data_IF_303680567941
#
_entry.id   IF_303680567941
#
_cell.length_a   1.000
_cell.length_b   1.000
_cell.length_c   1.000
_cell.angle_alpha   90.00
_cell.angle_beta   90.00
_cell.angle_gamma   90.00
#
_symmetry.space_group_name_H-M   'P 1'
#
loop_
_entity.id
_entity.type
_entity.pdbx_description
1 polymer ?
#
# COMPACT_ATOMS: atom_id res chain seq x y z
N UNK A 1 0.09 -23.36 -12.06
CA UNK A 1 1.47 -22.35 -11.12
C UNK A 1 1.19 -21.11 -12.03
N UNK A 2 1.16 -20.78 -13.51
CA UNK A 2 0.97 -19.56 -13.44
C UNK A 2 0.12 -18.93 -13.70
N UNK A 3 -0.86 -19.16 -13.49
CA UNK A 3 -2.44 -17.93 -12.93
C UNK A 3 -2.48 -17.41 -12.00
N UNK A 4 -1.50 -17.84 -10.66
CA UNK A 4 -1.59 -17.59 -9.25
C UNK A 4 -1.00 -16.23 -9.37
N UNK A 5 0.35 -16.51 -9.84
CA UNK A 5 1.47 -15.65 -10.10
C UNK A 5 1.23 -14.14 -11.22
N UNK A 6 0.20 -14.58 -12.37
CA UNK A 6 -0.16 -13.00 -12.99
C UNK A 6 -1.36 -12.48 -12.19
N UNK A 7 -1.89 -13.02 -11.28
CA UNK A 7 -2.91 -12.34 -10.69
C UNK A 7 -2.52 -11.50 -9.14
N UNK A 8 -1.45 -11.91 -8.92
CA UNK A 8 -0.31 -11.56 -7.77
C UNK A 8 0.41 -10.25 -8.50
N UNK A 9 0.96 -10.56 -9.59
CA UNK A 9 1.42 -9.65 -9.84
C UNK A 9 0.51 -8.06 -10.52
N UNK A 10 -0.61 -8.77 -11.12
CA UNK A 10 -1.65 -7.50 -11.58
C UNK A 10 -1.92 -7.06 -10.64
N UNK A 11 -2.29 -7.22 -8.85
CA UNK A 11 -2.58 -6.61 -7.65
C UNK A 11 -1.84 -5.83 -7.66
N UNK A 12 -0.56 -6.20 -7.99
CA UNK A 12 0.44 -5.72 -7.51
C UNK A 12 0.90 -4.30 -8.01
N UNK A 13 0.54 -4.14 -9.22
CA UNK A 13 0.56 -2.66 -10.40
C UNK A 13 -0.61 -2.12 -10.13
N UNK A 14 -1.91 -2.58 -9.35
CA UNK A 14 -2.63 -1.66 -8.97
C UNK A 14 -2.31 -0.84 -7.72
N UNK A 15 -1.86 -1.87 -6.83
CA UNK A 15 -1.32 -1.23 -5.62
C UNK A 15 -0.36 0.15 -5.95
N UNK A 16 0.72 -0.35 -6.65
CA UNK A 16 1.72 0.76 -7.34
C UNK A 16 1.02 2.15 -7.70
N UNK A 17 0.24 1.85 -8.52
CA UNK A 17 -0.54 2.96 -9.17
C UNK A 17 -1.64 3.35 -7.91
N UNK A 18 -2.05 2.85 -6.97
CA UNK A 18 -2.75 3.37 -5.69
C UNK A 18 -2.14 4.08 -4.94
N UNK A 19 -0.85 3.71 -4.75
CA UNK A 19 0.16 4.19 -3.61
C UNK A 19 0.46 5.90 -4.04
N UNK A 20 0.86 5.71 -5.52
CA UNK A 20 1.46 7.05 -6.53
C UNK A 20 0.05 7.71 -6.04
N UNK A 21 -1.57 7.55 -6.44
CA UNK A 21 -2.14 8.26 -6.22
C UNK A 21 -2.24 8.73 -5.06
N UNK A 22 -2.53 8.35 -4.49
CA UNK A 22 -2.39 8.18 -2.85
C UNK A 22 -1.46 9.45 -2.30
N UNK A 23 -0.19 9.16 -2.81
CA UNK A 23 0.56 10.28 -2.32
C UNK A 23 0.27 11.63 -3.27
N UNK A 24 0.56 11.35 -4.24
CA UNK A 24 -0.54 12.47 -4.95
C UNK A 24 -1.42 13.12 -4.46
N UNK A 25 -2.12 12.88 -3.97
CA UNK A 25 -3.19 13.78 -3.05
C UNK A 25 -3.20 13.89 -2.07
N UNK A 26 -2.07 13.19 -0.83
CA UNK A 26 -2.10 13.44 -0.05
C UNK A 26 -0.90 15.09 0.04
N UNK A 27 -0.30 14.75 -1.34
CA UNK A 27 0.67 16.37 -1.11
C UNK A 27 -0.53 17.47 -1.71
N UNK A 28 -1.37 17.11 -2.65
CA UNK A 28 -2.06 18.15 -2.55
C UNK A 28 -3.07 18.51 -1.62
N UNK A 29 -3.43 17.88 -0.23
CA UNK A 29 -4.46 18.03 0.74
C UNK A 29 -3.44 18.96 1.76
N UNK A 30 -2.44 18.71 1.72
CA UNK A 30 -1.59 18.76 2.64
C UNK A 30 -0.31 19.90 2.53
N UNK A 31 -1.24 21.02 1.76
CA UNK A 31 -0.55 22.34 0.71
C UNK A 31 0.18 22.93 1.48
N UNK A 32 0.94 24.27 1.11
CA UNK A 32 1.21 25.53 2.44
C UNK A 32 0.06 26.02 2.76
N UNK A 33 -1.23 25.78 2.54
CA UNK A 33 -2.46 26.13 3.56
C UNK A 33 -2.42 25.51 4.63
N UNK A 34 -2.57 24.33 4.62
CA UNK A 34 -2.93 23.33 5.67
C UNK A 34 -1.33 23.08 6.35
N UNK A 35 -0.07 23.04 5.58
CA UNK A 35 0.75 22.64 6.52
C UNK A 35 1.24 24.12 7.37
N UNK A 36 0.89 25.08 7.30
CA UNK A 36 1.07 25.84 7.85
C UNK A 36 -0.06 26.77 8.85
N UNK A 37 -0.99 25.92 8.75
CA UNK A 37 -2.66 25.58 9.54
C UNK A 37 -3.28 26.60 10.00
N UNK A 38 -3.36 27.44 8.23
CA UNK A 38 -4.01 29.01 7.89
C UNK A 38 -5.62 28.01 7.53
N UNK A 39 -6.03 26.74 7.41
CA UNK A 39 -7.53 26.53 7.39
C UNK A 39 -7.70 26.14 8.24
N UNK A 40 -8.62 27.42 8.99
CA UNK A 40 -9.40 27.05 10.20
C UNK A 40 -10.98 27.90 9.81
N UNK A 41 -11.67 27.18 11.30
CA UNK A 41 -12.87 28.16 11.21
C UNK A 41 -12.82 29.11 11.94
N UNK A 42 -14.05 30.43 11.48
CA UNK A 42 -14.13 31.36 12.40
C UNK A 42 -15.50 31.34 12.76
N UNK A 43 -15.73 32.15 14.13
CA UNK A 43 -14.76 32.50 14.50
C UNK A 43 -14.31 31.74 15.61
N UNK A 44 -14.22 30.85 15.70
CA UNK A 44 -13.40 29.94 16.89
C UNK A 44 -11.88 29.75 16.93
N UNK A 45 -11.33 30.01 15.39
CA UNK A 45 -10.30 29.85 14.73
C UNK A 45 -9.58 28.48 15.28
N UNK A 46 -10.49 27.32 15.00
CA UNK A 46 -10.60 25.90 15.13
C UNK A 46 -9.51 25.49 13.97
N UNK A 47 -8.42 25.13 14.03
CA UNK A 47 -7.94 24.26 12.93
C UNK A 47 -8.69 23.25 12.34
N UNK A 48 -8.95 22.95 11.18
CA UNK A 48 -10.27 22.25 10.34
C UNK A 48 -9.40 20.71 10.11
N UNK A 49 -8.20 21.03 9.86
CA UNK A 49 -6.95 19.83 9.04
C UNK A 49 -5.74 19.95 9.45
N UNK A 50 -5.10 18.65 10.56
CA UNK A 50 -4.09 19.13 11.44
C UNK A 50 -3.30 18.87 10.89
N UNK A 51 -1.45 19.39 10.38
CA UNK A 51 -0.78 18.92 9.75
C UNK A 51 -0.05 18.02 9.74
N UNK A 52 -0.40 17.19 11.53
CA UNK A 52 0.52 16.52 11.96
C UNK A 52 0.10 15.13 11.47
N UNK A 53 -1.34 14.87 10.46
CA UNK A 53 -1.79 13.88 9.58
C UNK A 53 -1.27 13.75 8.76
N UNK A 54 -0.38 14.72 7.91
CA UNK A 54 0.09 14.56 6.74
C UNK A 54 1.44 13.14 6.69
N UNK A 55 1.94 13.05 7.75
CA UNK A 55 3.39 12.24 8.06
C UNK A 55 2.30 10.98 8.39
N UNK A 56 1.25 10.62 8.63
CA UNK A 56 0.46 9.17 8.34
C UNK A 56 0.25 8.74 7.33
N UNK A 57 -0.44 10.04 6.17
CA UNK A 57 -0.67 9.36 4.99
C UNK A 57 0.76 9.57 4.09
N UNK A 58 1.77 10.55 4.05
CA UNK A 58 2.85 10.25 3.77
C UNK A 58 3.83 8.64 3.48
N UNK A 59 3.99 8.81 5.24
CA UNK A 59 4.28 7.32 5.71
C UNK A 59 4.39 5.91 5.06
N UNK A 60 2.75 6.54 5.33
CA UNK A 60 1.56 4.87 4.35
C UNK A 60 2.14 4.63 3.52
N UNK A 61 1.74 5.39 2.48
CA UNK A 61 1.56 5.40 1.06
C UNK A 61 3.27 5.49 0.36
N UNK A 62 4.27 5.87 0.96
CA UNK A 62 5.71 5.57 0.87
C UNK A 62 6.05 3.84 1.33
N UNK A 63 5.71 3.52 2.17
CA UNK A 63 5.38 1.83 2.92
C UNK A 63 5.04 1.08 1.92
N UNK A 64 3.32 1.49 1.27
CA UNK A 64 3.08 0.83 0.11
C UNK A 64 3.81 0.71 -1.03
N UNK A 65 4.01 2.04 -1.24
CA UNK A 65 5.12 1.93 -2.70
C UNK A 65 6.21 0.87 -2.74
N UNK A 66 7.14 1.06 -1.48
CA UNK A 66 8.43 0.36 -0.97
C UNK A 66 7.85 -1.44 -1.38
N UNK A 67 6.88 -1.70 -0.08
CA UNK A 67 6.34 -3.05 -0.23
C UNK A 67 6.02 -3.59 -1.68
N UNK A 68 4.93 -2.96 -2.57
CA UNK A 68 4.66 -3.60 -3.31
C UNK A 68 6.25 -3.59 -4.92
N UNK A 69 6.67 -2.20 -4.99
CA UNK A 69 8.04 -2.20 -5.76
C UNK A 69 8.92 -3.44 -5.40
N UNK A 70 9.37 -3.58 -3.83
CA UNK A 70 10.17 -4.71 -3.54
C UNK A 70 8.92 -6.64 -3.76
N UNK A 71 8.27 -6.16 -4.11
CA UNK A 71 7.55 -7.44 -4.31
C UNK A 71 7.81 -7.73 -6.52
N UNK A 72 7.82 -6.64 -6.91
CA UNK A 72 7.72 -6.69 -8.05
C UNK A 72 8.72 -6.85 -8.44
N UNK A 73 10.29 -6.21 -8.24
CA UNK A 73 11.66 -6.18 -8.33
C UNK A 73 12.55 -7.48 -7.83
N UNK A 74 11.63 -8.26 -7.50
CA UNK A 74 12.11 -9.57 -6.74
C UNK A 74 13.26 -10.49 -8.07
N UNK A 75 12.48 -9.82 -9.40
CA UNK A 75 13.32 -10.81 -10.27
C UNK A 75 14.95 -9.82 -10.67
N UNK A 76 14.94 -9.14 -10.50
CA UNK A 76 16.23 -7.52 -10.71
C UNK A 76 16.93 -7.99 -9.14
N UNK A 77 17.14 -7.94 -8.26
CA UNK A 77 17.60 -8.05 -6.79
C UNK A 77 18.60 -8.42 -7.31
N UNK A 78 19.85 -7.38 -6.48
CA UNK A 78 21.25 -8.16 -6.62
C UNK A 78 21.55 -9.19 -5.96
N UNK A 79 23.02 -9.89 -6.65
CA UNK A 79 23.21 -11.15 -6.22
C UNK A 79 23.38 -11.30 -4.81
N UNK A 80 23.67 -10.93 -3.76
CA UNK A 80 23.77 -10.67 -2.22
C UNK A 80 22.61 -10.86 -1.64
N UNK A 81 21.33 -9.89 -2.40
CA UNK A 81 19.92 -10.06 -1.75
C UNK A 81 19.29 -11.52 -2.12
N UNK A 82 19.57 -11.76 -3.22
CA UNK A 82 19.09 -12.93 -3.64
C UNK A 82 19.78 -14.76 -3.63
N UNK A 83 21.32 -14.65 -2.89
CA UNK A 83 21.74 -15.32 -1.92
C UNK A 83 21.41 -15.33 -1.22
N UNK A 84 21.10 -14.18 -0.44
CA UNK A 84 20.18 -14.28 1.59
C UNK A 84 18.81 -14.81 1.33
N UNK A 85 18.02 -14.68 0.29
CA UNK A 85 16.63 -15.08 0.02
C UNK A 85 16.52 -16.28 -0.24
N UNK A 86 17.62 -16.89 -0.86
CA UNK A 86 17.38 -18.25 -1.19
C UNK A 86 18.28 -19.33 -0.07
N UNK A 87 18.46 -18.66 0.91
CA UNK A 87 18.74 -19.04 2.21
C UNK A 87 18.47 -19.18 3.17
N UNK A 88 17.18 -18.14 2.85
CA UNK A 88 16.36 -17.72 4.08
C UNK A 88 15.17 -17.55 3.71
N UNK A 89 14.33 -19.01 2.80
CA UNK A 89 12.92 -18.14 2.39
C UNK A 89 11.83 -17.59 3.53
N UNK A 90 11.82 -18.80 4.46
CA UNK A 90 10.66 -18.56 5.43
C UNK A 90 10.78 -17.69 6.05
N UNK A 91 12.42 -16.85 6.30
CA UNK A 91 12.01 -15.79 7.64
C UNK A 91 11.76 -14.54 6.72
N UNK A 92 12.11 -14.05 4.90
CA UNK A 92 11.64 -14.02 4.24
C UNK A 92 9.91 -13.47 4.02
N UNK A 93 9.69 -14.73 3.89
CA UNK A 93 8.58 -15.07 3.72
C UNK A 93 7.29 -14.40 4.90
N UNK A 94 7.99 -15.17 6.11
CA UNK A 94 6.98 -14.30 7.41
C UNK A 94 7.46 -12.90 7.42
N UNK A 95 8.19 -12.49 7.19
CA UNK A 95 8.78 -10.39 7.28
C UNK A 95 7.88 -9.67 6.16
N UNK A 96 8.11 -10.58 4.80
CA UNK A 96 7.23 -9.80 4.04
C UNK A 96 5.15 -10.20 4.70
N UNK A 97 5.18 -11.28 4.99
CA UNK A 97 3.45 -11.45 5.26
C UNK A 97 3.39 -10.29 7.01
N UNK A 98 4.45 -10.19 7.99
CA UNK A 98 3.97 -9.25 8.72
C UNK A 98 3.98 -7.56 8.23
N UNK A 99 4.65 -7.38 7.01
CA UNK A 99 4.78 -5.99 6.70
C UNK A 99 3.58 -5.60 5.74
N UNK A 100 2.98 -6.79 5.40
CA UNK A 100 1.92 -6.67 4.10
C UNK A 100 0.71 -6.72 5.44
N UNK A 101 0.78 -6.96 6.30
CA UNK A 101 -0.38 -6.86 7.77
C UNK A 101 -0.33 -5.68 8.37
N UNK A 102 0.46 -5.19 8.95
CA UNK A 102 0.81 -3.72 9.16
C UNK A 102 0.92 -2.92 8.43
N UNK A 103 0.72 -2.98 7.31
CA UNK A 103 0.65 -2.04 6.15
C UNK A 103 -1.23 -2.14 5.88
N UNK A 104 -1.67 -3.54 5.88
CA UNK A 104 -3.39 -3.27 5.97
C UNK A 104 -3.83 -2.64 7.25
N UNK A 105 -3.17 -2.48 8.66
CA UNK A 105 -4.05 -1.69 9.24
C UNK A 105 -3.59 -0.21 9.34
N UNK A 106 -2.54 -0.10 8.61
CA UNK A 106 -2.45 1.60 8.27
C UNK A 106 -2.85 2.09 7.00
N UNK A 107 -3.09 1.08 6.82
CA UNK A 107 -4.17 1.86 5.27
C UNK A 107 -5.84 2.22 6.03
N UNK A 108 -6.49 0.96 6.86
CA UNK A 108 -7.21 1.07 7.85
C UNK A 108 -7.86 1.91 8.32
N UNK A 109 -6.28 2.27 9.53
CA UNK A 109 -6.05 3.73 10.28
C UNK A 109 -6.21 4.88 9.37
N UNK A 110 -5.42 4.84 8.20
CA UNK A 110 -5.09 6.46 7.17
C UNK A 110 -6.98 6.44 6.45
N UNK A 111 -7.36 5.42 6.56
CA UNK A 111 -8.58 5.18 5.82
C UNK A 111 -9.80 6.32 6.83
N UNK A 112 -9.70 5.31 8.14
CA UNK A 112 -10.56 5.94 9.49
C UNK A 112 -9.84 7.44 9.72
N UNK A 113 -8.92 8.24 9.75
CA UNK A 113 -8.20 9.54 9.36
C UNK A 113 -9.29 10.62 8.05
N UNK A 114 -9.16 9.82 7.05
CA UNK A 114 -9.41 10.63 6.21
C UNK A 114 -10.81 10.83 6.49
N UNK A 115 -11.54 9.84 6.36
CA UNK A 115 -13.11 9.78 6.48
C UNK A 115 -13.78 11.28 8.01
N UNK A 116 -12.91 10.60 9.15
CA UNK A 116 -12.83 11.71 9.62
C UNK A 116 -12.49 13.27 9.81
N UNK A 117 -11.75 13.33 9.19
CA UNK A 117 -11.29 14.58 8.76
C UNK A 117 -12.37 15.08 7.91
N UNK A 118 -12.48 14.15 6.62
CA UNK A 118 -13.35 14.78 5.97
C UNK A 118 -15.11 15.46 6.52
N UNK A 119 -15.57 14.23 7.63
CA UNK A 119 -16.79 14.58 8.35
C UNK A 119 -16.48 16.18 8.66
N UNK A 120 -15.29 16.53 9.22
CA UNK A 120 -15.28 17.88 10.33
C UNK A 120 -15.63 18.83 9.22
N UNK A 121 -14.37 18.54 7.63
CA UNK A 121 -14.41 19.87 6.64
C UNK A 121 -15.88 19.74 5.99
N UNK A 122 -16.52 18.83 5.70
CA UNK A 122 -17.88 18.55 4.79
C UNK A 122 -19.29 19.34 5.77
N UNK A 123 -18.92 19.70 6.89
CA UNK A 123 -19.80 20.60 7.38
C UNK A 123 -19.72 21.86 7.06
N UNK A 124 -18.58 22.36 6.17
CA UNK A 124 -18.37 23.79 5.52
C UNK A 124 -18.42 23.63 4.28
N UNK A 125 -18.50 21.98 3.58
CA UNK A 125 -18.12 22.72 1.90
C UNK A 125 -20.01 22.66 0.91
N UNK A 126 -20.86 23.16 2.01
CA UNK A 126 -21.94 23.13 1.11
C UNK A 126 -23.08 24.25 1.89
N UNK A 127 -22.65 24.90 2.82
CA UNK A 127 -23.57 25.91 3.65
C UNK A 127 -22.23 27.15 4.67
N UNK A 128 -21.52 26.80 4.21
CA UNK A 128 -20.43 28.15 4.82
C UNK A 128 -20.58 29.22 4.00
N UNK A 129 -20.50 30.53 4.87
CA UNK A 129 -20.25 31.54 4.41
C UNK A 129 -18.59 32.40 4.66
N UNK A 130 -17.63 33.15 3.76
CA UNK A 130 -17.92 33.23 3.04
C UNK A 130 -17.81 32.14 1.95
N UNK A 131 -18.83 32.51 0.75
CA UNK A 131 -18.34 31.19 -0.68
C UNK A 131 -17.12 30.87 -0.89
N UNK A 132 -16.15 31.60 -1.18
CA UNK A 132 -14.88 31.08 -1.40
C UNK A 132 -14.19 29.74 -0.18
N UNK A 133 -14.55 30.26 1.42
CA UNK A 133 -14.23 29.34 2.08
C UNK A 133 -15.16 27.99 2.17
N UNK A 134 -16.46 27.74 1.51
CA UNK A 134 -17.03 27.06 1.34
C UNK A 134 -16.45 26.01 -0.25
N UNK A 135 -16.16 26.98 -0.93
CA UNK A 135 -15.33 26.18 -2.27
C UNK A 135 -14.02 25.57 -1.84
N UNK A 136 -13.18 26.30 -1.16
CA UNK A 136 -11.86 25.39 -0.58
C UNK A 136 -12.64 24.66 0.41
N UNK A 137 -13.60 23.89 1.08
CA UNK A 137 -13.98 23.13 1.91
C UNK A 137 -14.52 21.93 1.40
N UNK A 138 -14.81 22.88 -0.11
CA UNK A 138 -15.70 21.03 -0.52
C UNK A 138 -14.66 20.69 -1.63
N UNK A 139 -13.21 21.65 -1.88
CA UNK A 139 -12.20 21.19 -1.87
C UNK A 139 -11.26 20.42 -1.89
N UNK A 140 -11.41 20.25 -0.52
CA UNK A 140 -10.81 19.17 0.68
C UNK A 140 -10.96 18.13 0.74
N UNK A 141 -12.67 18.59 1.43
CA UNK A 141 -13.87 17.44 1.27
C UNK A 141 -13.84 16.14 0.36
N UNK A 142 -13.47 16.34 -0.92
CA UNK A 142 -13.85 15.44 -2.17
C UNK A 142 -12.36 14.38 -1.82
N UNK A 143 -11.19 15.80 -1.40
CA UNK A 143 -9.93 14.60 -1.55
C UNK A 143 -9.64 14.16 -0.92
N UNK A 144 -9.86 14.41 0.37
CA UNK A 144 -10.22 13.27 1.71
C UNK A 144 -11.01 12.28 1.59
N UNK A 145 -12.02 12.34 0.70
CA UNK A 145 -13.20 10.94 0.38
C UNK A 145 -12.25 10.59 -0.29
N UNK A 146 -11.78 10.77 -1.65
CA UNK A 146 -11.30 9.99 -2.76
C UNK A 146 -10.25 9.11 -2.25
N UNK A 147 -9.10 9.99 -1.09
CA UNK A 147 -7.98 9.46 -0.56
C UNK A 147 -8.21 8.35 0.68
N UNK A 148 -9.96 8.22 1.33
CA UNK A 148 -10.08 7.61 2.15
C UNK A 148 -10.67 5.86 1.08
N UNK A 149 -11.14 6.01 -0.27
CA UNK A 149 -11.36 5.37 -1.04
C UNK A 149 -10.24 4.38 -1.77
N UNK A 150 -8.84 5.10 -1.66
CA UNK A 150 -7.53 4.77 -2.19
C UNK A 150 -7.23 3.50 -1.18
N UNK A 151 -6.98 3.88 -0.04
CA UNK A 151 -6.63 3.87 1.54
C UNK A 151 -7.51 2.26 1.58
N UNK A 152 -8.72 2.30 1.26
CA UNK A 152 -9.76 1.48 1.35
C UNK A 152 -9.42 -0.11 0.16
N UNK A 153 -8.90 0.71 -0.97
CA UNK A 153 -8.26 -0.01 -1.92
C UNK A 153 -7.47 -1.20 -2.03
N UNK A 154 -6.52 -0.61 -1.07
CA UNK A 154 -4.85 -0.53 -0.94
C UNK A 154 -5.26 -1.86 0.08
N UNK A 155 -5.73 -1.56 1.23
CA UNK A 155 -6.14 -2.29 2.43
C UNK A 155 -6.64 -3.59 1.84
N UNK A 156 -7.69 -3.66 0.98
CA UNK A 156 -8.29 -4.96 0.38
C UNK A 156 -7.59 -5.60 -0.25
N UNK A 157 -6.84 -4.83 -1.24
CA UNK A 157 -5.61 -5.63 -2.43
C UNK A 157 -4.39 -6.21 -1.51
N UNK A 158 -4.18 -5.17 -0.09
CA UNK A 158 -3.33 -6.28 0.32
C UNK A 158 -3.49 -6.93 0.85
N UNK A 159 -4.80 -7.71 2.11
CA UNK A 159 -5.44 -8.74 2.51
C UNK A 159 -5.65 -9.79 1.63
N UNK A 160 -5.97 -9.12 -0.02
CA UNK A 160 -6.22 -9.88 -0.75
C UNK A 160 -4.96 -11.07 -1.13
N UNK A 161 -3.87 -10.38 -1.23
CA UNK A 161 -2.81 -10.61 -1.99
C UNK A 161 -2.51 -11.59 -0.48
N UNK A 162 -2.26 -11.04 0.67
CA UNK A 162 -2.06 -11.85 2.17
C UNK A 162 -2.44 -13.23 2.05
N UNK A 163 -4.44 -12.92 2.31
CA UNK A 163 -5.18 -14.48 1.75
C UNK A 163 -4.05 -15.64 0.66
N UNK A 164 -3.77 -14.85 -0.68
CA UNK A 164 -3.64 -16.13 -1.41
C UNK A 164 -2.30 -17.02 -1.26
N UNK A 165 -1.15 -15.48 -1.14
CA UNK A 165 -0.09 -16.02 -0.65
C UNK A 165 -0.01 -16.84 0.40
N UNK A 166 -0.55 -16.17 1.67
CA UNK A 166 0.17 -17.09 3.14
C UNK A 166 -1.07 -17.95 3.85
N UNK A 167 -2.52 -17.36 3.83
CA UNK A 167 -3.50 -18.13 4.30
C UNK A 167 -4.21 -19.59 3.07
N UNK A 168 -3.52 -19.59 1.97
CA UNK A 168 -3.68 -20.61 1.19
C UNK A 168 -5.01 -20.86 0.92
N UNK A 169 -6.30 -19.78 -0.11
CA UNK A 169 -7.07 -20.18 -1.11
C UNK A 169 -6.38 -21.78 -1.87
N UNK A 170 -4.92 -21.38 -2.07
CA UNK A 170 -4.88 -22.63 -2.79
C UNK A 170 -3.32 -22.62 -2.06
N UNK A 171 -3.03 -23.57 -1.10
CA UNK A 171 -1.99 -24.38 -0.57
C UNK A 171 -0.85 -24.99 -1.19
N UNK A 172 -0.26 -24.08 -1.81
CA UNK A 172 1.25 -24.44 -1.98
C UNK A 172 2.05 -23.53 -1.89
N UNK A 173 2.46 -23.60 -0.44
CA UNK A 173 4.09 -24.05 -0.04
C UNK A 173 4.51 -25.05 -0.66
N UNK A 174 4.92 -25.53 -2.27
CA UNK A 174 5.73 -26.58 -2.34
C UNK A 174 6.91 -25.82 -2.18
N UNK A 175 7.21 -26.31 -1.00
CA UNK A 175 9.25 -25.69 -0.90
C UNK A 175 9.83 -25.38 -2.32
N UNK A 176 10.41 -24.04 -1.98
CA UNK A 176 11.79 -23.65 -2.87
C UNK A 176 12.55 -24.29 -3.34
N UNK A 177 12.56 -25.75 -2.72
CA UNK A 177 13.60 -27.00 -3.25
C UNK A 177 12.92 -26.90 -4.36
N UNK A 178 12.08 -26.75 -4.97
CA UNK A 178 11.84 -27.11 -6.55
C UNK A 178 12.07 -26.26 -7.86
N UNK A 179 12.55 -24.91 -7.25
CA UNK A 179 13.42 -24.32 -8.27
C UNK A 179 15.13 -24.55 -8.71
N UNK A 180 15.37 -25.21 -7.23
CA UNK A 180 16.51 -25.77 -7.52
C UNK A 180 17.09 -26.80 -8.32
N UNK A 181 16.03 -28.00 -8.17
CA UNK A 181 16.59 -29.49 -9.13
C UNK A 181 15.64 -29.01 -10.40
N UNK A 182 16.47 -27.96 -11.29
CA UNK A 182 17.01 -28.40 -12.44
C UNK A 182 17.23 -29.71 -12.48
N UNK A 183 16.71 -31.22 -13.13
CA UNK A 183 17.31 -32.35 -13.21
C UNK A 183 19.11 -32.65 -13.64
N UNK A 184 19.62 -32.90 -12.81
CA UNK A 184 21.22 -33.75 -13.30
C UNK A 184 20.58 -34.78 -14.21
N UNK A 185 20.79 -34.16 -15.88
CA UNK A 185 20.55 -35.21 -16.66
C UNK A 185 21.67 -36.74 -16.39
N UNK A 186 21.57 -37.36 -15.41
CA UNK A 186 22.19 -39.11 -15.12
C UNK A 186 22.09 -39.61 -16.67
N UNK A 187 23.18 -39.16 -16.98
CA UNK A 187 23.25 -40.48 -18.22
C UNK A 187 23.53 -42.02 -17.45
N UNK A 188 22.28 -42.93 -18.02
CA UNK A 188 22.57 -44.07 -17.33
C UNK A 188 24.16 -44.76 -17.95
N UNK A 189 24.81 -45.36 -17.04
CA UNK A 189 25.67 -45.86 -17.29
C UNK A 189 25.20 -47.69 -17.47
N UNK A 190 25.64 -47.60 -18.75
CA UNK A 190 25.38 -49.53 -19.71
C UNK A 190 26.40 -50.14 -19.96
N UNK A 191 27.30 -50.32 -18.30
CA UNK A 191 27.52 -51.81 -18.90
C UNK A 191 28.83 -52.16 -19.48
N UNK A 192 29.98 -52.72 -18.34
CA UNK A 192 30.73 -53.32 -19.10
C UNK A 192 30.38 -54.94 -19.45
N UNK A 193 30.43 -55.61 -20.88
CA UNK A 193 30.64 -56.26 -20.99
C UNK A 193 31.06 -56.35 -22.71
#
# INVERSE_FOLDING_TARGET
MSRVSNLVISINYILVVCAIASLCLACSIFDFIVMNEMYYTVPDMRVLLRPEMSLWFYATSILLLLLTSLTLLVSSVPKPLQSFAENNPQLLSFLHGVCLSASCLLCAYCTFLAMHASGSVGKYAFKATPRQFQDASYWYFVRLRALAILFTMESILQMFVLCVLYFGIECRYRSFNKLSQQPEITLPNKLFV
#
